data_IF_600778067564
#
_entry.id   IF_600778067564
#
_cell.length_a   1.000
_cell.length_b   1.000
_cell.length_c   1.000
_cell.angle_alpha   90.00
_cell.angle_beta   90.00
_cell.angle_gamma   90.00
#
_symmetry.space_group_name_H-M   'P 1'
#
loop_
_entity.id
_entity.type
_entity.pdbx_description
1 polymer ?
#
# COMPACT_ATOMS: atom_id res chain seq x y z
N UNK A 1 -22.48 -4.19 8.67
CA UNK A 1 -21.39 -2.80 9.21
C UNK A 1 -19.90 -3.09 10.04
N UNK A 2 -19.88 -4.06 10.71
CA UNK A 2 -18.80 -4.64 11.34
C UNK A 2 -17.46 -5.06 10.84
N UNK A 3 -17.54 -5.44 9.83
CA UNK A 3 -16.92 -6.35 8.92
C UNK A 3 -15.77 -5.22 7.50
N UNK A 4 -17.00 -4.25 7.22
CA UNK A 4 -16.67 -3.21 6.35
C UNK A 4 -15.76 -2.66 6.67
N UNK A 5 -15.76 -2.38 8.02
CA UNK A 5 -14.94 -1.10 8.94
C UNK A 5 -13.59 -1.77 9.54
N UNK A 6 -13.52 -2.92 9.63
CA UNK A 6 -12.36 -3.80 9.91
C UNK A 6 -11.41 -3.97 8.14
N UNK A 7 -12.42 -4.35 7.23
CA UNK A 7 -11.80 -4.09 6.29
C UNK A 7 -10.88 -3.58 5.94
N UNK A 8 -11.71 -2.06 5.91
CA UNK A 8 -10.88 -0.68 5.86
C UNK A 8 -9.90 -0.71 6.94
N UNK A 9 -9.93 -1.05 8.05
CA UNK A 9 -8.71 -0.99 8.78
C UNK A 9 -7.23 -1.63 8.24
N UNK A 10 -7.42 -2.80 8.30
CA UNK A 10 -6.47 -3.69 7.58
C UNK A 10 -5.63 -3.79 6.29
N UNK A 11 -6.91 -2.83 5.09
CA UNK A 11 -6.09 -2.21 4.49
C UNK A 11 -5.09 -0.72 4.13
N UNK A 12 -5.74 -0.40 5.01
CA UNK A 12 -5.19 1.27 5.74
C UNK A 12 -3.99 0.13 6.09
N UNK A 13 -3.48 -0.01 7.32
CA UNK A 13 -2.41 -0.93 7.82
C UNK A 13 -1.27 -1.70 6.98
N UNK A 14 -2.06 -2.35 6.19
CA UNK A 14 -1.14 -3.19 5.05
C UNK A 14 -0.64 -1.88 4.08
N UNK A 15 -1.21 -1.20 3.67
CA UNK A 15 -0.82 -0.09 2.77
C UNK A 15 0.24 0.65 2.89
N UNK A 16 0.10 0.98 4.43
CA UNK A 16 0.93 1.67 5.46
C UNK A 16 2.35 0.99 5.47
N UNK A 17 2.34 -0.20 5.80
CA UNK A 17 3.23 -1.50 6.05
C UNK A 17 3.98 -1.44 4.85
N UNK A 18 3.61 -1.24 3.81
CA UNK A 18 4.07 -2.28 2.44
C UNK A 18 5.13 -0.92 2.02
N UNK A 19 4.21 0.38 1.92
CA UNK A 19 5.01 1.44 1.79
C UNK A 19 6.06 1.72 2.57
N UNK A 20 6.01 1.77 3.75
CA UNK A 20 7.10 1.88 4.87
C UNK A 20 8.45 0.87 4.25
N UNK A 21 7.73 -0.64 3.78
CA UNK A 21 9.16 -1.23 3.43
C UNK A 21 9.93 -0.69 2.19
N UNK A 22 9.39 -0.15 1.53
CA UNK A 22 9.81 0.26 0.24
C UNK A 22 10.64 1.73 0.10
N UNK A 23 9.93 2.49 1.38
CA UNK A 23 10.80 3.53 1.88
C UNK A 23 12.25 3.62 2.77
N UNK A 24 11.88 2.44 3.22
CA UNK A 24 13.56 1.58 3.78
C UNK A 24 13.99 1.58 3.52
N UNK A 25 14.04 0.64 2.02
CA UNK A 25 15.19 0.24 1.16
C UNK A 25 15.57 1.08 0.10
N UNK A 26 14.34 2.24 -0.18
CA UNK A 26 14.76 3.77 -0.90
C UNK A 26 16.14 4.25 -0.25
N UNK A 27 16.02 4.45 1.56
CA UNK A 27 16.32 5.27 2.42
C UNK A 27 17.99 4.57 2.64
N UNK A 28 17.59 3.29 2.71
CA UNK A 28 18.92 2.37 2.69
C UNK A 28 19.78 2.20 1.78
N UNK A 29 19.31 2.22 0.67
CA UNK A 29 20.34 2.13 -0.65
C UNK A 29 20.72 3.66 -0.76
N UNK A 30 20.21 4.55 -0.79
CA UNK A 30 20.68 6.04 -0.80
C UNK A 30 22.11 5.89 0.02
N UNK A 31 21.51 5.72 1.59
CA UNK A 31 22.63 5.87 2.38
C UNK A 31 23.97 4.95 1.85
N UNK A 32 23.63 4.03 0.98
CA UNK A 32 25.01 3.26 0.30
C UNK A 32 25.65 3.61 -0.84
N UNK A 33 25.06 4.09 -1.57
CA UNK A 33 24.98 4.06 -3.23
C UNK A 33 25.07 5.96 -3.80
N UNK A 34 24.46 6.74 -2.54
CA UNK A 34 24.41 7.90 -2.75
C UNK A 34 23.64 8.05 -4.54
N UNK A 35 23.01 7.20 -4.84
CA UNK A 35 22.33 7.28 -5.96
C UNK A 35 20.81 7.70 -6.06
N UNK A 36 20.20 9.14 -6.70
CA UNK A 36 19.02 9.91 -6.55
C UNK A 36 18.18 9.00 -7.35
N UNK A 37 18.45 8.76 -8.00
CA UNK A 37 18.02 8.01 -9.47
C UNK A 37 17.30 6.47 -8.96
N UNK A 38 17.97 5.97 -7.78
CA UNK A 38 17.58 4.62 -7.25
C UNK A 38 16.39 5.31 -6.22
N UNK A 39 17.16 5.78 -5.57
CA UNK A 39 15.66 6.45 -4.12
C UNK A 39 14.72 6.79 -4.76
N UNK A 40 14.54 7.84 -5.47
CA UNK A 40 13.34 8.16 -6.50
C UNK A 40 12.84 7.20 -7.32
N UNK A 41 13.30 6.27 -7.45
CA UNK A 41 12.43 4.51 -7.98
C UNK A 41 12.04 4.21 -6.72
N UNK A 42 12.41 3.81 -5.75
CA UNK A 42 12.06 3.00 -5.02
C UNK A 42 11.03 3.77 -4.46
N UNK A 43 11.43 5.31 -3.92
CA UNK A 43 10.17 6.01 -3.15
C UNK A 43 8.77 6.16 -4.08
N UNK A 44 9.04 6.19 -5.41
CA UNK A 44 8.02 5.50 -6.21
C UNK A 44 6.94 4.53 -6.33
N UNK A 45 7.93 3.55 -6.10
CA UNK A 45 7.62 2.35 -5.76
C UNK A 45 6.69 2.23 -4.69
N UNK A 46 7.20 2.61 -3.25
CA UNK A 46 6.35 2.80 -2.37
C UNK A 46 4.78 3.35 -2.50
N UNK A 47 4.71 4.27 -3.29
CA UNK A 47 3.80 5.58 -3.27
C UNK A 47 2.68 4.39 -4.11
N UNK A 48 3.37 3.77 -5.14
CA UNK A 48 2.87 2.78 -6.19
C UNK A 48 2.01 1.59 -5.24
N UNK A 49 2.71 1.23 -4.03
CA UNK A 49 2.77 -0.17 -3.84
C UNK A 49 1.13 0.38 -2.70
N UNK A 50 1.31 1.51 -1.84
CA UNK A 50 0.31 2.23 -1.46
C UNK A 50 -1.20 2.09 -2.19
N UNK A 51 -0.82 2.85 -3.87
CA UNK A 51 -2.32 2.62 -4.17
C UNK A 51 -2.64 1.45 -4.62
N UNK A 52 -1.86 0.17 -4.97
CA UNK A 52 -2.14 -0.83 -5.05
C UNK A 52 -3.04 -1.47 -4.67
N UNK A 53 -2.58 -1.61 -3.04
CA UNK A 53 -3.14 -2.10 -2.17
C UNK A 53 -4.39 -1.68 -1.85
N UNK A 54 -4.76 -0.07 -1.74
CA UNK A 54 -5.71 0.33 -2.01
C UNK A 54 -6.78 0.39 -2.61
N UNK A 55 -6.12 0.17 -4.25
CA UNK A 55 -7.16 -0.34 -4.89
C UNK A 55 -7.65 -1.86 -5.21
N UNK A 56 -7.05 -3.00 -4.92
CA UNK A 56 -6.88 -4.27 -4.44
C UNK A 56 -8.47 -4.53 -3.73
N UNK A 57 -8.28 -3.52 -1.99
CA UNK A 57 -9.35 -3.96 -1.16
C UNK A 57 -10.11 -3.31 -1.33
N UNK A 58 -10.46 -2.05 -2.22
CA UNK A 58 -11.14 -1.22 -3.37
C UNK A 58 -11.87 -2.19 -3.93
N UNK A 59 -11.26 -2.96 -4.79
CA UNK A 59 -12.22 -3.98 -5.40
C UNK A 59 -12.64 -5.32 -4.36
N UNK A 60 -11.97 -5.98 -3.97
CA UNK A 60 -12.81 -6.46 -2.63
C UNK A 60 -14.00 -6.27 -2.12
N UNK A 61 -13.90 -5.26 -1.44
CA UNK A 61 -15.15 -4.39 -1.36
C UNK A 61 -16.56 -4.58 -1.91
N UNK A 62 -16.09 -3.99 -3.28
CA UNK A 62 -17.34 -4.09 -4.21
C UNK A 62 -17.68 -5.32 -5.00
N UNK A 63 -16.46 -6.45 -4.84
CA UNK A 63 -17.13 -8.02 -4.68
C UNK A 63 -17.77 -8.28 -4.18
N UNK A 64 -17.46 -7.81 -2.31
CA UNK A 64 -18.33 -8.32 -1.93
C UNK A 64 -19.58 -8.09 -1.34
N UNK A 65 -19.97 -6.32 -1.76
CA UNK A 65 -21.25 -5.59 -2.16
C UNK A 65 -22.15 -5.93 -2.81
N UNK A 66 -20.91 -6.81 -3.85
CA UNK A 66 -22.32 -7.65 -4.98
C UNK A 66 -22.78 -8.70 -4.25
N UNK A 67 -21.96 -9.43 -3.31
CA UNK A 67 -22.29 -11.21 -2.94
C UNK A 67 -23.41 -10.84 -1.85
N UNK A 68 -23.25 -9.69 -0.83
CA UNK A 68 -23.85 -9.53 -0.18
C UNK A 68 -24.74 -8.24 -0.10
N UNK A 69 -25.91 -7.99 -0.29
CA UNK A 69 -26.65 -6.50 -0.87
C UNK A 69 -27.54 -6.02 0.51
N UNK A 70 -26.73 -6.36 1.80
CA UNK A 70 -27.27 -6.10 2.95
C UNK A 70 -26.79 -4.78 3.57
#
# INVERSE_FOLDING_TARGET
MSDKHNLRRISTVLAIVASAFFAAVAVAGYQRTEDLKQLLLFLGLAVLAFVVVKFLFFGIGRLLDKIDPS
#
